data_IF_729766627838
#
_entry.id   IF_729766627838
#
_cell.length_a   1.000
_cell.length_b   1.000
_cell.length_c   1.000
_cell.angle_alpha   90.00
_cell.angle_beta   90.00
_cell.angle_gamma   90.00
#
_symmetry.space_group_name_H-M   'P 1'
#
loop_
_entity.id
_entity.type
_entity.pdbx_description
1 polymer ?
#
# COMPACT_ATOMS: atom_id res chain seq x y z
N UNK A 1 67.75 70.64 -106.59
CA UNK A 1 68.68 69.03 -107.26
C UNK A 1 68.71 68.42 -106.48
N UNK A 2 68.00 66.95 -105.73
CA UNK A 2 67.69 66.40 -107.12
C UNK A 2 66.92 65.37 -105.15
N UNK A 3 65.42 64.69 -105.67
CA UNK A 3 64.60 63.82 -104.94
C UNK A 3 65.56 61.95 -104.70
N UNK A 4 65.59 61.75 -103.72
CA UNK A 4 65.14 60.19 -103.79
C UNK A 4 63.98 59.77 -103.10
N UNK A 5 62.85 58.80 -103.33
CA UNK A 5 61.47 58.29 -102.40
C UNK A 5 62.12 57.15 -102.11
N UNK A 6 60.94 56.50 -101.36
CA UNK A 6 60.33 55.48 -101.23
C UNK A 6 61.09 53.76 -99.89
N UNK A 7 60.14 53.39 -98.88
CA UNK A 7 59.41 52.66 -99.16
C UNK A 7 58.74 52.33 -97.98
N UNK A 8 57.48 51.46 -97.82
CA UNK A 8 56.77 51.48 -97.05
C UNK A 8 56.98 50.29 -96.06
N UNK A 9 56.44 50.36 -94.75
CA UNK A 9 55.22 48.78 -94.47
C UNK A 9 54.67 49.31 -93.26
N UNK A 10 53.54 48.33 -93.26
CA UNK A 10 52.44 48.29 -92.02
C UNK A 10 52.87 47.59 -91.02
N UNK A 11 52.52 47.49 -89.83
CA UNK A 11 52.01 46.29 -88.70
C UNK A 11 51.30 46.77 -87.55
N UNK A 12 50.51 45.46 -87.56
CA UNK A 12 48.65 45.68 -86.27
C UNK A 12 49.45 45.31 -84.88
N UNK A 13 49.25 46.04 -83.76
CA UNK A 13 49.71 45.78 -82.59
C UNK A 13 48.30 44.56 -82.15
N UNK A 14 48.31 43.49 -81.78
CA UNK A 14 47.75 42.71 -80.99
C UNK A 14 48.09 42.93 -79.73
N UNK A 15 47.43 43.43 -78.94
CA UNK A 15 46.97 43.53 -77.52
C UNK A 15 46.34 41.95 -76.75
N UNK A 16 47.92 41.54 -76.39
CA UNK A 16 47.74 40.14 -75.50
C UNK A 16 47.56 40.24 -74.15
N UNK A 17 46.69 39.99 -73.39
CA UNK A 17 46.60 39.96 -71.87
C UNK A 17 47.43 38.78 -71.52
N UNK A 18 48.11 39.30 -70.52
CA UNK A 18 49.48 38.04 -69.79
C UNK A 18 48.40 38.03 -68.30
N UNK A 19 48.61 36.20 -68.24
CA UNK A 19 48.04 35.69 -67.13
C UNK A 19 48.65 35.58 -66.08
N UNK A 20 48.24 36.06 -64.65
CA UNK A 20 49.54 36.31 -63.49
C UNK A 20 50.25 34.92 -63.33
N UNK A 21 51.75 34.98 -62.93
CA UNK A 21 52.58 34.46 -62.68
C UNK A 21 52.02 33.26 -61.37
N UNK A 22 52.49 32.12 -61.35
CA UNK A 22 52.37 31.21 -60.16
C UNK A 22 52.52 31.16 -59.02
N UNK A 23 53.45 32.01 -58.49
CA UNK A 23 53.91 32.55 -57.53
C UNK A 23 52.60 33.66 -56.65
N UNK A 24 52.08 34.72 -57.80
CA UNK A 24 51.16 35.63 -57.40
C UNK A 24 50.21 34.70 -56.87
N UNK A 25 49.66 33.61 -58.02
CA UNK A 25 48.42 32.71 -57.57
C UNK A 25 48.66 32.16 -55.92
N UNK A 26 49.64 31.73 -55.16
CA UNK A 26 50.02 31.10 -54.62
C UNK A 26 49.48 31.56 -53.32
N UNK A 27 50.34 33.46 -53.24
CA UNK A 27 50.60 34.20 -52.47
C UNK A 27 48.92 34.06 -52.12
N UNK A 28 48.13 34.44 -53.18
CA UNK A 28 46.52 35.01 -52.97
C UNK A 28 45.96 33.20 -52.06
N UNK A 29 46.43 32.52 -52.09
CA UNK A 29 45.93 30.84 -52.01
C UNK A 29 46.60 30.71 -50.53
N UNK A 30 47.77 31.68 -50.09
CA UNK A 30 48.20 31.63 -48.58
C UNK A 30 47.27 32.33 -47.64
N UNK A 31 46.94 33.71 -48.77
CA UNK A 31 46.27 35.06 -48.12
C UNK A 31 44.67 34.14 -47.64
N UNK A 32 44.27 33.29 -48.86
CA UNK A 32 43.29 33.16 -48.38
C UNK A 32 42.72 31.97 -47.22
N UNK A 33 43.66 31.24 -47.30
CA UNK A 33 43.81 30.24 -46.07
C UNK A 33 44.25 30.46 -45.37
N UNK A 34 44.92 31.82 -44.87
CA UNK A 34 45.21 32.43 -43.55
C UNK A 34 43.73 33.08 -42.88
N UNK A 35 42.85 33.07 -43.80
CA UNK A 35 41.71 33.50 -43.62
C UNK A 35 40.32 32.20 -42.85
N UNK A 36 40.90 31.15 -43.11
CA UNK A 36 40.14 29.54 -42.95
C UNK A 36 39.54 29.54 -41.51
N UNK A 37 40.33 29.58 -40.65
CA UNK A 37 40.00 29.83 -39.13
C UNK A 37 41.55 30.17 -38.58
N UNK A 38 41.24 31.25 -37.63
CA UNK A 38 42.32 31.85 -37.12
C UNK A 38 42.57 31.15 -35.49
N UNK A 39 43.45 30.89 -34.89
CA UNK A 39 43.70 31.22 -33.06
C UNK A 39 42.76 32.22 -32.34
N UNK A 40 42.62 33.15 -32.95
CA UNK A 40 41.42 33.88 -32.11
C UNK A 40 40.20 33.32 -32.49
N UNK A 41 39.35 32.50 -33.45
CA UNK A 41 37.77 31.85 -33.92
C UNK A 41 38.06 30.30 -32.91
N UNK A 42 39.33 30.22 -32.54
CA UNK A 42 38.85 29.31 -32.15
C UNK A 42 39.16 29.42 -30.56
N UNK A 43 39.42 30.42 -29.98
CA UNK A 43 39.66 30.70 -28.31
C UNK A 43 38.45 31.68 -28.23
N UNK A 44 37.41 31.94 -28.98
CA UNK A 44 36.05 32.94 -29.04
C UNK A 44 34.95 31.29 -29.14
N UNK A 45 35.70 30.75 -29.97
CA UNK A 45 34.80 28.73 -30.08
C UNK A 45 34.51 28.06 -28.55
N UNK A 46 35.68 28.37 -27.94
CA UNK A 46 36.08 28.09 -26.83
C UNK A 46 35.52 28.62 -25.58
N UNK A 47 35.76 30.18 -25.48
CA UNK A 47 35.38 31.09 -24.74
C UNK A 47 33.14 30.53 -24.33
N UNK A 48 32.88 30.33 -25.70
CA UNK A 48 31.21 30.07 -25.95
C UNK A 48 31.05 28.70 -25.58
N UNK A 49 31.68 27.75 -25.42
CA UNK A 49 31.79 26.32 -25.45
C UNK A 49 31.45 26.55 -23.51
N UNK A 50 32.91 26.99 -22.57
CA UNK A 50 32.89 27.30 -21.51
C UNK A 50 31.67 28.08 -20.88
N UNK A 51 31.11 28.90 -21.61
CA UNK A 51 29.76 29.67 -20.95
C UNK A 51 28.87 28.89 -20.94
N UNK A 52 28.79 28.45 -21.87
CA UNK A 52 27.44 27.31 -22.18
C UNK A 52 27.54 26.11 -21.40
N UNK A 53 28.98 25.48 -21.18
CA UNK A 53 28.85 24.85 -19.84
C UNK A 53 28.81 25.16 -18.76
N UNK A 54 29.10 26.08 -18.51
CA UNK A 54 29.11 26.59 -17.02
C UNK A 54 27.27 27.09 -16.62
N UNK A 55 26.83 27.81 -17.70
CA UNK A 55 25.24 27.82 -17.53
C UNK A 55 24.54 26.49 -17.67
N UNK A 56 24.90 25.36 -18.32
CA UNK A 56 23.90 24.16 -18.00
C UNK A 56 24.25 23.59 -16.37
N UNK A 57 25.70 23.57 -16.11
CA UNK A 57 25.97 23.41 -14.93
C UNK A 57 25.80 23.97 -13.67
N UNK A 58 25.09 25.14 -13.66
CA UNK A 58 24.57 25.92 -12.68
C UNK A 58 22.92 25.51 -13.10
N UNK A 59 22.54 25.25 -14.21
CA UNK A 59 20.97 25.03 -13.74
C UNK A 59 20.68 23.45 -13.77
N UNK A 60 21.68 22.75 -13.77
CA UNK A 60 21.65 21.43 -13.41
C UNK A 60 21.60 21.39 -11.38
N UNK A 61 22.73 21.80 -11.33
CA UNK A 61 22.85 21.89 -10.14
C UNK A 61 21.87 22.81 -9.41
N UNK A 62 21.12 23.56 -9.63
CA UNK A 62 19.85 24.30 -9.30
C UNK A 62 18.43 23.42 -9.30
N UNK A 63 18.74 22.94 -10.24
CA UNK A 63 17.15 21.86 -10.44
C UNK A 63 17.62 20.14 -9.71
N UNK A 64 18.99 20.08 -8.94
CA UNK A 64 19.34 18.69 -8.73
C UNK A 64 19.02 19.80 -7.00
N UNK A 65 19.27 20.71 -6.18
CA UNK A 65 19.09 21.41 -5.08
C UNK A 65 17.78 21.62 -4.69
N UNK A 66 16.71 21.91 -5.92
CA UNK A 66 15.54 22.27 -5.61
C UNK A 66 14.88 20.46 -5.01
N UNK A 67 15.37 19.78 -5.97
CA UNK A 67 14.71 18.33 -5.95
C UNK A 67 15.41 17.88 -4.40
N UNK A 68 16.62 17.69 -4.10
CA UNK A 68 16.86 17.51 -2.34
C UNK A 68 15.92 18.48 -1.01
N UNK A 69 15.87 19.60 -1.91
CA UNK A 69 14.46 20.41 -0.70
C UNK A 69 13.58 19.83 -0.80
N UNK A 70 13.02 19.71 -1.88
CA UNK A 70 11.53 18.76 -2.00
C UNK A 70 11.62 17.41 -1.39
N UNK A 71 12.58 16.43 -1.57
CA UNK A 71 12.62 15.03 -1.08
C UNK A 71 12.82 15.31 0.45
N UNK A 72 13.62 16.27 1.15
CA UNK A 72 13.50 16.64 2.59
C UNK A 72 12.34 16.94 3.18
N UNK A 73 11.51 17.70 2.39
CA UNK A 73 10.17 18.20 3.16
C UNK A 73 9.28 17.63 2.88
N UNK A 74 9.14 16.81 1.83
CA UNK A 74 8.28 15.26 1.78
C UNK A 74 8.57 14.51 3.36
N UNK A 75 10.09 14.01 3.32
CA UNK A 75 10.35 12.81 4.24
C UNK A 75 9.75 13.82 5.86
N UNK A 76 10.47 14.78 5.90
CA UNK A 76 9.72 15.07 7.08
C UNK A 76 8.77 14.89 7.38
N UNK A 77 7.52 15.49 6.42
CA UNK A 77 5.86 15.33 6.57
C UNK A 77 5.56 14.11 7.12
N UNK A 78 6.25 12.78 6.22
CA UNK A 78 6.00 11.45 6.08
C UNK A 78 6.62 10.79 7.87
N UNK A 79 7.68 11.13 8.43
CA UNK A 79 8.37 11.12 9.39
C UNK A 79 7.20 11.36 10.54
N UNK A 80 6.57 12.72 10.33
CA UNK A 80 5.60 13.55 11.49
C UNK A 80 4.47 12.59 11.31
N UNK A 81 4.17 12.08 9.91
CA UNK A 81 2.89 11.33 9.77
C UNK A 81 2.86 10.31 10.75
N UNK A 82 4.06 9.35 10.23
CA UNK A 82 4.69 8.17 11.17
C UNK A 82 4.23 7.86 12.54
N UNK A 83 4.88 9.10 13.09
CA UNK A 83 4.33 9.32 14.41
C UNK A 83 3.36 9.32 15.05
N UNK A 84 2.39 10.56 14.36
CA UNK A 84 1.06 10.39 14.99
C UNK A 84 0.16 9.32 14.94
N UNK A 85 0.66 8.48 13.86
CA UNK A 85 -0.22 7.31 13.06
C UNK A 85 0.26 6.23 14.09
N UNK A 86 1.74 5.88 14.98
CA UNK A 86 2.45 4.75 15.75
C UNK A 86 1.85 4.98 17.44
N UNK A 87 1.38 6.56 17.82
CA UNK A 87 0.45 6.98 18.98
C UNK A 87 -0.90 7.05 18.88
N UNK A 88 -1.02 6.91 17.74
CA UNK A 88 -2.41 6.65 17.86
C UNK A 88 -3.26 4.74 17.68
N UNK A 89 -1.87 4.07 17.09
CA UNK A 89 -2.39 2.38 17.04
C UNK A 89 -2.04 2.02 18.91
N UNK A 90 -1.03 2.81 19.26
CA UNK A 90 -0.92 2.63 21.09
C UNK A 90 -1.99 2.70 21.48
N UNK A 91 -2.71 3.84 21.23
CA UNK A 91 -3.69 4.31 21.95
C UNK A 91 -5.01 3.00 21.74
N UNK A 92 -4.79 2.61 20.44
CA UNK A 92 -5.95 1.42 20.10
C UNK A 92 -6.02 0.23 20.71
N UNK A 93 -4.79 -0.02 20.26
CA UNK A 93 -4.10 -1.39 21.02
C UNK A 93 -4.62 -1.63 22.70
N UNK A 94 -4.32 -0.43 23.69
CA UNK A 94 -4.98 0.27 24.78
C UNK A 94 -6.38 -0.47 24.77
N UNK A 95 -7.04 0.40 24.30
CA UNK A 95 -8.23 0.87 24.36
C UNK A 95 -9.22 -0.93 24.02
N UNK A 96 -8.49 -1.91 22.75
CA UNK A 96 -8.96 -3.07 23.08
C UNK A 96 -8.47 -4.16 23.91
N UNK A 97 -7.35 -3.97 24.68
CA UNK A 97 -7.09 -4.73 25.85
C UNK A 97 -7.99 -4.14 27.04
N UNK A 98 -8.24 -2.97 26.84
CA UNK A 98 -9.38 -2.68 28.21
C UNK A 98 -10.58 -3.36 27.78
N UNK A 99 -11.07 -3.04 26.63
CA UNK A 99 -12.77 -3.84 26.12
C UNK A 99 -12.46 -5.15 26.29
N UNK A 100 -11.29 -5.76 25.73
CA UNK A 100 -11.42 -7.33 25.93
C UNK A 100 -11.20 -7.79 27.40
N UNK A 101 -10.18 -7.46 28.59
CA UNK A 101 -10.91 -7.86 30.03
C UNK A 101 -11.65 -6.97 30.43
N UNK A 102 -13.17 -6.09 30.45
CA UNK A 102 -14.33 -6.09 30.32
C UNK A 102 -15.27 -6.88 30.05
N UNK A 103 -15.11 -7.47 29.21
CA UNK A 103 -15.97 -8.17 28.53
C UNK A 103 -15.63 -9.55 28.91
N UNK A 104 -14.91 -10.08 29.33
CA UNK A 104 -14.21 -11.46 29.86
C UNK A 104 -14.71 -11.65 31.70
N UNK A 105 -14.30 -10.64 31.77
CA UNK A 105 -14.88 -10.27 33.19
C UNK A 105 -16.71 -10.25 33.46
N UNK A 106 -17.25 -9.86 32.69
CA UNK A 106 -18.59 -9.76 32.39
C UNK A 106 -19.66 -10.97 31.93
N UNK A 107 -18.42 -11.44 31.04
CA UNK A 107 -18.84 -13.17 30.91
C UNK A 107 -18.75 -14.34 31.96
N UNK A 108 -17.66 -14.08 32.78
CA UNK A 108 -17.51 -14.88 33.49
C UNK A 108 -18.83 -14.54 34.94
N UNK A 109 -19.13 -13.56 35.03
CA UNK A 109 -20.27 -12.87 36.00
C UNK A 109 -21.50 -13.31 35.31
N UNK A 110 -21.78 -13.30 34.27
CA UNK A 110 -23.34 -13.57 33.34
C UNK A 110 -23.03 -15.30 33.39
N UNK A 111 -22.32 -15.92 33.27
CA UNK A 111 -21.78 -17.12 33.39
C UNK A 111 -22.38 -18.03 34.90
N UNK A 112 -21.89 -17.24 35.93
CA UNK A 112 -21.99 -17.50 37.38
C UNK A 112 -23.66 -17.19 37.44
N UNK A 113 -24.25 -15.93 36.87
CA UNK A 113 -25.21 -15.58 37.58
C UNK A 113 -26.31 -16.75 36.39
N UNK A 114 -26.17 -17.27 35.68
CA UNK A 114 -27.05 -18.40 34.86
C UNK A 114 -27.19 -19.50 35.50
N UNK A 115 -25.79 -20.26 35.99
CA UNK A 115 -26.11 -20.98 36.33
C UNK A 115 -26.73 -21.09 37.79
N UNK A 116 -26.49 -20.04 38.61
CA UNK A 116 -27.30 -19.61 39.78
C UNK A 116 -28.75 -19.95 39.56
N UNK A 117 -29.30 -18.96 38.77
CA UNK A 117 -30.61 -19.00 38.16
C UNK A 117 -31.26 -20.33 37.81
N UNK A 118 -30.28 -21.49 37.36
CA UNK A 118 -30.56 -23.14 36.36
C UNK A 118 -30.55 -23.48 37.69
N UNK A 119 -29.56 -23.33 38.68
CA UNK A 119 -30.04 -24.35 40.21
C UNK A 119 -31.08 -23.65 40.88
N UNK A 120 -31.58 -22.54 40.96
CA UNK A 120 -32.59 -21.83 41.64
C UNK A 120 -33.66 -22.67 40.70
N UNK A 121 -33.85 -22.37 39.46
CA UNK A 121 -34.82 -23.20 39.09
C UNK A 121 -35.25 -24.57 38.72
N UNK A 122 -34.44 -25.47 39.61
CA UNK A 122 -34.15 -26.81 39.72
C UNK A 122 -33.87 -27.10 40.60
N UNK A 123 -34.48 -26.23 42.46
CA UNK A 123 -34.42 -26.88 43.07
C UNK A 123 -35.40 -27.81 43.99
N UNK A 124 -36.13 -27.48 43.12
CA UNK A 124 -37.69 -28.53 43.65
C UNK A 124 -38.10 -29.44 42.47
N UNK A 125 -36.80 -29.60 41.88
CA UNK A 125 -37.12 -30.88 40.55
C UNK A 125 -36.28 -31.95 40.60
N UNK A 126 -36.46 -32.88 40.21
CA UNK A 126 -35.42 -34.35 40.27
C UNK A 126 -35.29 -34.93 38.72
N UNK A 127 -34.22 -35.60 38.34
CA UNK A 127 -34.54 -36.27 37.48
C UNK A 127 -34.59 -37.68 37.75
N UNK A 128 -35.31 -38.61 37.52
CA UNK A 128 -35.14 -39.48 37.88
C UNK A 128 -34.70 -40.48 36.35
N UNK A 129 -33.76 -41.44 36.66
CA UNK A 129 -33.34 -42.14 35.15
C UNK A 129 -33.69 -43.61 35.95
N UNK A 130 -33.93 -44.70 34.39
CA UNK A 130 -34.07 -46.08 34.46
C UNK A 130 -35.57 -46.28 34.79
N UNK A 131 -36.21 -45.16 34.56
CA UNK A 131 -37.65 -45.78 34.94
C UNK A 131 -38.14 -46.19 33.75
N UNK A 132 -38.73 -47.29 33.49
CA UNK A 132 -39.20 -47.85 32.54
C UNK A 132 -40.77 -47.40 32.09
N UNK A 133 -41.52 -47.14 31.36
CA UNK A 133 -42.74 -46.57 30.68
C UNK A 133 -43.29 -47.59 29.84
N UNK A 134 -44.88 -48.01 30.07
CA UNK A 134 -45.55 -48.80 29.44
C UNK A 134 -45.91 -48.15 28.01
N UNK A 135 -45.52 -47.04 27.46
CA UNK A 135 -46.35 -46.29 26.83
C UNK A 135 -45.58 -45.01 26.15
N UNK A 136 -44.95 -44.37 24.79
CA UNK A 136 -44.08 -43.45 24.26
C UNK A 136 -44.94 -41.99 25.19
N UNK A 137 -46.41 -42.31 24.89
CA UNK A 137 -47.23 -40.86 24.55
C UNK A 137 -47.61 -40.60 26.17
N UNK A 138 -47.50 -40.77 27.38
CA UNK A 138 -47.42 -40.52 28.69
C UNK A 138 -47.71 -38.99 28.50
N UNK A 139 -49.05 -38.63 29.64
CA UNK A 139 -49.49 -37.26 30.19
C UNK A 139 -48.64 -37.40 31.20
N UNK A 140 -48.70 -35.92 31.87
CA UNK A 140 -47.79 -35.41 33.47
C UNK A 140 -48.66 -36.47 34.34
N UNK A 141 -49.68 -36.32 34.31
CA UNK A 141 -50.02 -37.06 35.39
C UNK A 141 -50.05 -38.41 35.57
N UNK A 142 -49.94 -39.26 34.32
CA UNK A 142 -49.33 -40.78 34.00
C UNK A 142 -47.92 -40.73 34.51
N UNK A 143 -46.51 -39.73 34.74
CA UNK A 143 -45.58 -39.70 34.70
C UNK A 143 -45.67 -39.75 36.25
N UNK A 144 -46.59 -38.63 36.75
CA UNK A 144 -46.61 -38.42 37.97
C UNK A 144 -47.06 -39.82 39.27
N UNK A 145 -48.14 -39.81 38.52
CA UNK A 145 -48.46 -41.44 39.53
C UNK A 145 -47.59 -42.37 39.59
N UNK A 146 -46.94 -42.87 38.17
CA UNK A 146 -45.38 -43.96 38.09
C UNK A 146 -44.35 -43.60 39.14
N UNK A 147 -43.85 -42.55 39.08
CA UNK A 147 -43.11 -41.99 40.09
C UNK A 147 -43.77 -41.65 41.51
N UNK A 148 -44.53 -41.31 41.83
CA UNK A 148 -45.03 -41.74 43.36
C UNK A 148 -45.03 -42.93 43.44
N UNK A 149 -45.44 -43.49 42.78
CA UNK A 149 -45.47 -45.11 43.76
C UNK A 149 -43.82 -45.86 43.04
N UNK A 150 -43.48 -45.03 42.15
CA UNK A 150 -41.73 -45.80 42.47
C UNK A 150 -41.22 -45.35 43.47
N UNK A 151 -41.37 -44.32 44.17
CA UNK A 151 -40.81 -43.49 45.37
C UNK A 151 -41.37 -44.09 46.75
N UNK A 152 -42.30 -44.46 46.69
CA UNK A 152 -43.46 -45.46 47.72
C UNK A 152 -42.64 -46.66 47.94
N UNK A 153 -42.44 -47.43 46.68
CA UNK A 153 -42.18 -48.94 46.81
C UNK A 153 -40.82 -49.15 46.69
N UNK A 154 -39.89 -48.16 46.32
CA UNK A 154 -38.32 -48.41 46.70
C UNK A 154 -37.83 -47.63 47.58
N UNK A 155 -38.07 -46.29 48.16
CA UNK A 155 -37.59 -45.30 48.59
C UNK A 155 -38.10 -45.17 49.78
N UNK A 156 -39.48 -45.76 49.91
CA UNK A 156 -40.19 -45.53 51.50
C UNK A 156 -40.48 -43.74 51.46
N UNK A 157 -40.71 -43.38 51.11
CA UNK A 157 -41.19 -42.03 51.14
C UNK A 157 -42.45 -41.96 50.28
N UNK A 158 -43.34 -41.19 51.48
CA UNK A 158 -44.57 -41.37 51.02
C UNK A 158 -45.23 -39.63 50.05
N UNK A 159 -45.01 -39.98 49.12
CA UNK A 159 -45.63 -38.91 47.98
C UNK A 159 -46.72 -38.98 46.92
N UNK A 160 -47.94 -38.60 46.82
CA UNK A 160 -48.78 -38.49 46.35
C UNK A 160 -48.54 -37.74 44.86
N UNK A 161 -49.56 -38.11 43.84
CA UNK A 161 -48.96 -37.35 42.19
C UNK A 161 -49.69 -35.91 42.81
N UNK A 162 -50.34 -35.33 43.41
CA UNK A 162 -51.24 -34.50 43.56
C UNK A 162 -49.82 -33.57 44.14
N UNK A 163 -48.93 -33.82 45.05
CA UNK A 163 -47.79 -33.45 45.52
C UNK A 163 -46.54 -32.94 44.17
N UNK A 164 -47.20 -33.56 43.25
CA UNK A 164 -45.91 -33.45 41.70
C UNK A 164 -46.52 -32.61 40.91
N UNK A 165 -45.82 -31.07 40.92
CA UNK A 165 -46.61 -29.98 40.29
C UNK A 165 -46.49 -30.20 38.56
N UNK A 166 -45.24 -30.58 38.34
CA UNK A 166 -45.31 -31.24 36.71
C UNK A 166 -43.79 -32.40 36.68
N UNK A 167 -44.45 -33.60 35.72
CA UNK A 167 -43.77 -34.40 35.32
C UNK A 167 -43.65 -34.91 34.09
N UNK A 168 -42.65 -35.02 33.37
CA UNK A 168 -42.17 -35.19 31.92
C UNK A 168 -41.18 -35.96 31.56
N UNK A 169 -40.97 -36.69 30.70
CA UNK A 169 -40.11 -37.51 30.32
C UNK A 169 -39.18 -36.63 29.39
N UNK A 170 -38.00 -36.85 29.74
CA UNK A 170 -36.85 -36.10 28.99
C UNK A 170 -36.14 -37.16 27.97
N UNK A 171 -35.90 -36.64 26.76
CA UNK A 171 -35.82 -37.41 25.81
C UNK A 171 -36.72 -38.49 25.10
N UNK A 172 -35.95 -39.07 23.91
CA UNK A 172 -36.54 -40.32 23.13
C UNK A 172 -36.86 -41.56 24.26
N UNK A 173 -38.19 -41.75 23.63
CA UNK A 173 -38.74 -43.05 24.28
C UNK A 173 -37.84 -44.31 23.91
N UNK A 174 -37.42 -45.32 24.65
CA UNK A 174 -36.78 -46.33 24.19
C UNK A 174 -37.39 -47.51 24.59
N UNK A 175 -37.96 -48.55 24.05
CA UNK A 175 -38.80 -49.94 24.39
C UNK A 175 -37.92 -50.67 25.00
N UNK A 176 -38.07 -50.85 26.47
CA UNK A 176 -36.90 -51.76 26.79
C UNK A 176 -37.53 -53.13 25.84
N UNK A 177 -36.53 -54.40 26.07
CA UNK A 177 -36.43 -55.26 25.18
C UNK A 177 -36.92 -56.62 26.54
#
# INVERSE_FOLDING_TARGET
>A
MTEIITTKENETKQNNTESPSIEKRLDEICAKLSNVLTKSDTDIIKNIIKESLEGHKEQLLGSVVKQIEILESNMFDQAKELASLKQQLSAKDQEINILKQSNQSKNQTYEAGINDLEQYGRRNSIRISGLSFDSENQTSIQVAEHTAKMMSHHLNVHLEYKDIDIGHRLGKYTKQK
#
